data_IF_507178067455
#
_entry.id   IF_507178067455
#
_cell.length_a   1.000
_cell.length_b   1.000
_cell.length_c   1.000
_cell.angle_alpha   90.00
_cell.angle_beta   90.00
_cell.angle_gamma   90.00
#
_symmetry.space_group_name_H-M   'P 1'
#
loop_
_entity.id
_entity.type
_entity.pdbx_description
1 polymer ?
#
# COMPACT_ATOMS: atom_id res chain seq x y z
N UNK A 1 6.08 -19.83 -8.47
CA UNK A 1 6.08 -18.37 -7.63
C UNK A 1 5.04 -17.60 -9.06
N UNK A 2 5.54 -17.36 -10.32
CA UNK A 2 5.29 -16.18 -11.08
C UNK A 2 3.18 -16.44 -11.53
N UNK A 3 3.31 -17.37 -11.83
CA UNK A 3 1.53 -18.16 -11.95
C UNK A 3 0.94 -17.41 -10.61
N UNK A 4 1.14 -18.04 -9.43
CA UNK A 4 0.80 -17.66 -8.32
C UNK A 4 0.47 -16.06 -7.61
N UNK A 5 1.62 -15.27 -8.22
CA UNK A 5 1.50 -14.45 -8.11
C UNK A 5 0.35 -13.02 -8.61
N UNK A 6 0.67 -13.18 -10.35
CA UNK A 6 -0.39 -12.89 -11.19
C UNK A 6 -2.22 -13.12 -10.64
N UNK A 7 -2.21 -14.36 -10.42
CA UNK A 7 -3.50 -15.47 -9.59
C UNK A 7 -3.53 -14.12 -8.91
N UNK A 8 -3.08 -13.49 -7.62
CA UNK A 8 -3.34 -12.74 -6.65
C UNK A 8 -3.80 -11.18 -6.88
N UNK A 9 -2.86 -10.92 -7.96
CA UNK A 9 -2.62 -8.95 -8.40
C UNK A 9 -4.46 -9.55 -9.43
N UNK A 10 -4.73 -10.39 -10.26
CA UNK A 10 -6.14 -10.68 -10.42
C UNK A 10 -7.33 -10.42 -9.53
N UNK A 11 -7.14 -11.03 -8.51
CA UNK A 11 -8.43 -11.38 -7.61
C UNK A 11 -8.12 -9.46 -6.91
N UNK A 12 -7.22 -9.20 -6.44
CA UNK A 12 -7.07 -7.93 -6.17
C UNK A 12 -7.78 -6.90 -6.77
N UNK A 13 -7.45 -6.52 -8.11
CA UNK A 13 -7.64 -5.87 -9.13
C UNK A 13 -9.81 -6.36 -9.04
N UNK A 14 -10.09 -7.29 -9.66
CA UNK A 14 -11.57 -7.58 -9.82
C UNK A 14 -11.66 -7.57 -8.04
N UNK A 15 -11.80 -7.52 -6.72
CA UNK A 15 -11.93 -7.26 -5.88
C UNK A 15 -12.32 -5.62 -5.39
N UNK A 16 -11.28 -5.17 -5.90
CA UNK A 16 -11.32 -3.41 -5.76
C UNK A 16 -11.90 -3.00 -6.90
N UNK A 17 -12.58 -3.38 -7.77
CA UNK A 17 -13.22 -2.91 -9.33
C UNK A 17 -12.15 -2.13 -9.56
N UNK A 18 -10.77 -1.98 -10.02
CA UNK A 18 -9.94 -1.14 -10.33
C UNK A 18 -9.41 -1.90 -12.19
N UNK A 19 -9.13 -1.18 -12.43
CA UNK A 19 -8.86 -1.05 -14.21
C UNK A 19 -7.30 -2.08 -14.31
N UNK A 20 -7.08 -2.57 -15.00
CA UNK A 20 -5.74 -3.38 -15.53
C UNK A 20 -4.77 -2.49 -15.48
N UNK A 21 -4.82 -1.32 -16.08
CA UNK A 21 -3.75 -0.40 -15.82
C UNK A 21 -3.06 -0.66 -13.98
N UNK A 22 -3.57 -0.45 -13.28
CA UNK A 22 -3.20 -0.64 -11.91
C UNK A 22 -2.64 -2.17 -11.34
N UNK A 23 -2.40 -2.76 -12.41
CA UNK A 23 -1.39 -4.45 -12.08
C UNK A 23 -0.12 -4.37 -11.82
N UNK A 24 0.77 -3.22 -11.97
CA UNK A 24 1.76 -2.97 -10.71
C UNK A 24 2.04 -2.41 -9.77
N UNK A 25 0.70 -1.77 -9.40
CA UNK A 25 0.41 -1.34 -7.61
C UNK A 25 -0.08 -2.95 -7.22
N UNK A 26 -0.93 -3.30 -7.68
CA UNK A 26 -1.41 -4.70 -7.31
C UNK A 26 -0.41 -5.83 -7.08
N UNK A 27 0.42 -5.83 -7.71
CA UNK A 27 1.93 -6.59 -8.11
C UNK A 27 2.62 -6.06 -6.63
N UNK A 28 2.76 -4.87 -6.97
CA UNK A 28 3.78 -4.24 -5.80
C UNK A 28 3.30 -5.16 -3.96
N UNK A 29 1.62 -4.85 -4.27
CA UNK A 29 1.85 -4.95 -2.87
C UNK A 29 1.31 -6.36 -2.81
N UNK A 30 1.09 -7.31 -3.75
CA UNK A 30 0.98 -8.86 -3.52
C UNK A 30 2.40 -9.40 -3.11
N UNK A 31 3.64 -8.72 -3.55
CA UNK A 31 4.44 -8.92 -2.86
C UNK A 31 5.13 -8.55 -2.01
N UNK A 32 4.70 -7.44 -1.45
CA UNK A 32 5.26 -6.58 -0.43
C UNK A 32 4.51 -7.51 1.16
N UNK A 33 3.16 -7.91 0.84
CA UNK A 33 2.26 -8.77 1.41
C UNK A 33 3.09 -10.51 2.02
N UNK A 34 3.31 -11.02 0.62
CA UNK A 34 4.20 -11.98 0.57
C UNK A 34 5.45 -11.66 1.46
N UNK A 35 6.16 -10.82 1.05
CA UNK A 35 7.40 -11.01 2.03
C UNK A 35 7.00 -10.26 3.60
N UNK A 36 6.21 -9.74 3.60
CA UNK A 36 5.98 -9.42 5.29
C UNK A 36 5.33 -10.72 5.90
N UNK A 37 4.72 -11.65 5.18
CA UNK A 37 4.20 -13.29 5.72
C UNK A 37 4.81 -13.99 5.48
N UNK A 38 6.03 -14.09 4.59
CA UNK A 38 7.34 -15.46 4.72
C UNK A 38 8.23 -14.87 6.24
N UNK A 39 8.52 -13.52 6.41
CA UNK A 39 9.40 -13.07 7.25
C UNK A 39 9.16 -13.42 9.02
N UNK A 40 7.49 -13.86 9.14
CA UNK A 40 6.85 -14.73 10.25
C UNK A 40 7.11 -15.99 10.72
N UNK A 41 7.00 -16.84 9.63
CA UNK A 41 7.49 -18.27 9.42
C UNK A 41 8.81 -18.52 9.52
N UNK A 42 9.76 -17.81 9.37
CA UNK A 42 10.97 -17.79 9.54
C UNK A 42 11.43 -17.78 10.83
N UNK A 43 10.83 -17.50 11.83
CA UNK A 43 11.67 -16.97 13.44
C UNK A 43 12.76 -15.93 13.37
N UNK A 44 12.64 -14.56 12.40
CA UNK A 44 12.93 -13.32 13.43
C UNK A 44 14.16 -12.35 13.46
N UNK A 45 15.33 -12.99 12.38
CA UNK A 45 16.34 -12.29 12.05
C UNK A 45 17.03 -11.83 11.26
N UNK A 46 16.47 -12.63 10.22
CA UNK A 46 17.47 -12.34 8.95
C UNK A 46 16.91 -11.29 7.81
N UNK A 47 15.58 -11.52 7.29
CA UNK A 47 14.70 -11.06 6.39
C UNK A 47 14.73 -9.10 6.86
N UNK A 48 14.14 -9.08 7.64
CA UNK A 48 14.08 -8.04 8.42
C UNK A 48 15.54 -6.68 8.52
N UNK A 49 16.44 -7.35 9.12
CA UNK A 49 17.10 -6.73 9.56
C UNK A 49 18.41 -6.16 7.90
N UNK A 50 17.73 -7.27 6.94
CA UNK A 50 19.09 -7.05 5.90
C UNK A 50 18.54 -6.00 4.89
N UNK A 51 16.97 -5.65 5.00
CA UNK A 51 16.30 -4.93 3.80
C UNK A 51 15.89 -3.75 4.76
N UNK A 52 15.28 -3.85 5.75
CA UNK A 52 13.90 -2.74 6.24
C UNK A 52 14.58 -2.96 8.15
N UNK A 53 15.57 -2.38 8.09
CA UNK A 53 15.88 -1.92 9.52
C UNK A 53 14.93 -1.98 10.96
N UNK A 54 13.83 -2.22 10.89
CA UNK A 54 12.74 -2.25 11.93
C UNK A 54 11.76 -3.66 12.25
N UNK A 55 11.43 -3.81 13.26
CA UNK A 55 10.44 -4.71 13.90
C UNK A 55 9.29 -4.57 12.94
N UNK A 56 8.67 -6.05 12.24
CA UNK A 56 7.73 -5.91 11.35
C UNK A 56 6.25 -5.60 11.94
N UNK A 57 5.98 -4.31 12.07
CA UNK A 57 4.62 -3.86 12.90
C UNK A 57 3.49 -4.06 11.36
N UNK A 58 2.33 -4.69 11.65
CA UNK A 58 1.09 -4.97 11.04
C UNK A 58 0.41 -3.58 10.94
N UNK A 59 0.56 -2.78 11.77
CA UNK A 59 -0.57 -1.86 11.84
C UNK A 59 -0.73 -0.97 11.24
N UNK A 60 -0.05 -0.95 10.23
CA UNK A 60 0.19 -0.36 8.74
C UNK A 60 -0.70 -0.81 7.47
N UNK A 61 -0.76 -2.07 7.72
CA UNK A 61 -1.18 -2.56 6.63
C UNK A 61 -3.15 -2.27 6.12
N UNK A 62 -3.23 -2.06 5.28
CA UNK A 62 -4.16 -1.95 4.63
C UNK A 62 -4.54 -2.60 3.37
N UNK A 63 -6.08 -3.07 3.07
CA UNK A 63 -6.44 -3.85 1.96
C UNK A 63 -6.72 -2.95 0.89
N UNK A 64 -6.13 -3.29 -0.04
CA UNK A 64 -6.03 -3.04 -1.41
C UNK A 64 -7.30 -3.15 -2.02
N UNK A 65 -7.79 -1.84 -2.64
CA UNK A 65 -9.02 -1.19 -3.13
C UNK A 65 -10.00 -0.40 -2.15
N UNK A 66 -9.50 -0.26 -0.52
CA UNK A 66 -10.55 0.59 0.57
C UNK A 66 -10.55 1.73 0.06
N UNK A 67 -11.25 1.72 0.33
CA UNK A 67 -12.02 3.49 0.75
C UNK A 67 -10.98 4.42 1.61
N UNK A 68 -10.00 4.90 1.21
CA UNK A 68 -9.52 5.84 2.20
C UNK A 68 -9.80 7.65 2.22
N UNK A 69 -9.61 8.36 3.10
CA UNK A 69 -9.97 9.73 3.16
C UNK A 69 -8.99 10.70 3.28
N UNK A 70 -8.22 10.92 2.32
CA UNK A 70 -6.97 12.54 2.44
C UNK A 70 -7.37 13.54 3.34
N UNK A 71 -6.47 14.56 3.84
CA UNK A 71 -6.66 15.29 4.49
C UNK A 71 -6.64 16.40 3.35
N UNK A 72 -7.28 17.55 3.18
CA UNK A 72 -7.05 18.77 2.25
C UNK A 72 -6.77 19.65 2.66
N UNK A 73 -5.26 20.24 2.55
CA UNK A 73 -4.74 21.70 2.88
C UNK A 73 -5.23 22.48 3.19
N UNK A 74 -5.48 23.29 4.46
CA UNK A 74 -6.37 24.91 4.12
C UNK A 74 -6.00 25.95 2.95
N UNK A 75 -4.77 25.48 2.88
CA UNK A 75 -4.53 26.63 1.51
C UNK A 75 -5.30 26.31 -0.11
N UNK A 76 -5.32 25.23 -0.08
CA UNK A 76 -6.05 23.98 -1.21
C UNK A 76 -7.84 24.46 -1.10
N UNK A 77 -8.09 24.74 0.37
CA UNK A 77 -9.59 24.95 0.46
C UNK A 77 -10.02 25.94 0.87
N UNK A 78 -11.08 26.61 0.41
CA UNK A 78 -11.65 27.63 0.81
C UNK A 78 -12.82 27.46 1.94
N UNK A 79 -13.69 28.89 2.73
CA UNK A 79 -14.36 28.43 3.76
C UNK A 79 -15.44 27.55 3.11
N UNK A 80 -15.95 26.73 3.91
CA UNK A 80 -17.09 25.32 4.14
C UNK A 80 -16.68 24.84 2.62
N UNK A 81 -15.39 24.70 1.98
CA UNK A 81 -14.91 23.47 1.23
C UNK A 81 -14.92 22.20 2.13
N UNK A 82 -14.89 20.95 1.00
CA UNK A 82 -14.78 19.36 1.95
C UNK A 82 -13.16 19.74 2.57
N UNK A 83 -12.99 19.02 3.79
CA UNK A 83 -12.10 18.49 4.37
C UNK A 83 -11.19 17.55 4.22
N UNK A 84 -11.39 16.69 3.37
CA UNK A 84 -11.39 15.26 3.02
C UNK A 84 -11.93 15.25 1.41
N UNK A 85 -11.02 14.69 0.83
CA UNK A 85 -10.58 13.94 -0.33
C UNK A 85 -11.18 12.44 -0.05
N UNK A 86 -12.01 11.75 -1.13
CA UNK A 86 -12.50 10.04 -0.70
C UNK A 86 -11.41 10.11 -2.26
N UNK A 87 -10.28 8.73 -1.73
CA UNK A 87 -9.56 8.00 -2.93
C UNK A 87 -9.63 6.36 -2.56
N UNK A 88 -9.05 5.85 -3.07
CA UNK A 88 -8.99 4.37 -2.90
C UNK A 88 -7.48 3.89 -2.60
N UNK A 89 -7.27 2.76 -1.63
CA UNK A 89 -5.76 2.44 -1.72
C UNK A 89 -5.41 1.54 -2.96
N UNK A 90 -4.44 2.02 -3.37
CA UNK A 90 -3.87 1.05 -4.29
C UNK A 90 -2.40 0.82 -3.86
N UNK A 91 -1.65 1.03 -3.07
CA UNK A 91 -0.32 0.41 -2.14
C UNK A 91 0.46 1.34 -1.63
N UNK A 92 1.62 0.58 -1.50
CA UNK A 92 3.07 1.03 -0.70
C UNK A 92 3.73 1.54 -1.38
N UNK A 93 3.96 3.12 -1.17
CA UNK A 93 5.08 3.77 -1.87
C UNK A 93 6.46 2.97 -1.63
N UNK A 94 7.62 3.39 -2.68
CA UNK A 94 8.80 3.48 -2.09
C UNK A 94 9.51 4.33 -0.82
N UNK A 95 10.45 3.56 -0.31
CA UNK A 95 10.57 4.70 1.06
C UNK A 95 11.53 5.62 0.30
N UNK A 96 11.68 6.68 0.42
CA UNK A 96 12.10 7.88 -0.13
C UNK A 96 13.03 7.64 1.41
N UNK A 97 13.92 7.97 1.18
CA UNK A 97 14.89 8.27 2.80
C UNK A 97 15.10 9.69 3.16
N UNK A 98 14.87 10.56 2.23
CA UNK A 98 14.19 11.99 2.64
C UNK A 98 13.35 12.58 3.05
N UNK A 99 11.94 11.90 3.16
CA UNK A 99 10.93 12.49 3.94
C UNK A 99 10.58 11.62 5.27
N UNK A 100 11.19 10.93 5.92
CA UNK A 100 11.08 9.91 7.06
C UNK A 100 9.41 9.88 7.73
N UNK A 101 8.77 9.29 6.43
CA UNK A 101 6.90 8.79 6.58
C UNK A 101 7.32 7.89 5.80
N UNK A 102 7.07 6.53 7.25
CA UNK A 102 7.96 5.04 6.55
C UNK A 102 7.11 4.51 5.15
N UNK A 103 5.46 5.08 5.18
CA UNK A 103 4.82 3.99 3.97
C UNK A 103 4.44 5.28 2.99
N UNK A 104 4.40 5.40 2.06
CA UNK A 104 3.89 6.98 1.25
C UNK A 104 2.83 6.00 0.97
N UNK A 105 1.04 6.18 1.56
CA UNK A 105 0.19 5.20 0.76
C UNK A 105 0.12 5.71 -0.94
N UNK A 106 -0.05 5.06 -1.86
CA UNK A 106 -0.30 5.29 -2.93
C UNK A 106 -2.25 5.26 -3.09
N UNK A 107 -2.35 6.25 -3.52
CA UNK A 107 -4.05 6.56 -3.72
C UNK A 107 -4.54 7.03 -4.87
N UNK A 108 -5.74 6.57 -5.33
CA UNK A 108 -6.29 7.17 -6.56
C UNK A 108 -7.66 8.06 -6.33
N UNK A 109 -7.59 9.10 -6.96
CA UNK A 109 -8.87 9.75 -6.08
C UNK A 109 -9.83 8.98 -6.75
N UNK A 110 -10.69 8.70 -6.28
CA UNK A 110 -12.05 8.17 -7.20
C UNK A 110 -13.04 9.02 -7.88
#
# INVERSE_FOLDING_TARGET
MNKTLFERVRCMLSDAKLPKHFWGEALYTAVHVINLTSTVILNSEVLDKIWFDKNASYDHLRVFGCKVFVHIPRDERSKLDAKTRQCIFIGYGEMNLATGFMILLRLVVK
#
